data_IF_767470736747
#
_entry.id   IF_767470736747
#
_cell.length_a   1.000
_cell.length_b   1.000
_cell.length_c   1.000
_cell.angle_alpha   90.00
_cell.angle_beta   90.00
_cell.angle_gamma   90.00
#
_symmetry.space_group_name_H-M   'P 1'
#
loop_
_entity.id
_entity.type
_entity.pdbx_description
1 polymer ?
#
# COMPACT_ATOMS: atom_id res chain seq x y z
N UNK A 1 -41.25 28.80 -45.66
CA UNK A 1 -40.56 30.26 -45.20
C UNK A 1 -39.88 30.18 -44.69
N UNK A 2 -38.50 30.74 -45.22
CA UNK A 2 -36.98 30.70 -44.30
C UNK A 2 -36.65 31.81 -44.19
N UNK A 3 -36.20 32.23 -43.25
CA UNK A 3 -35.47 33.87 -42.60
C UNK A 3 -34.78 33.39 -41.81
N UNK A 4 -33.36 34.19 -41.44
CA UNK A 4 -32.31 33.27 -41.70
C UNK A 4 -31.54 33.18 -40.60
N UNK A 5 -30.17 32.71 -39.83
CA UNK A 5 -29.30 32.74 -39.36
C UNK A 5 -28.21 33.80 -38.68
N UNK A 6 -27.51 33.80 -37.96
CA UNK A 6 -26.82 35.24 -37.58
C UNK A 6 -25.72 34.37 -36.80
N UNK A 7 -24.39 33.95 -37.51
CA UNK A 7 -23.27 33.89 -37.61
C UNK A 7 -22.65 34.64 -36.52
N UNK A 8 -22.61 35.37 -35.73
CA UNK A 8 -20.89 35.79 -35.22
C UNK A 8 -20.55 35.36 -34.29
N UNK A 9 -19.09 34.84 -35.00
CA UNK A 9 -17.86 35.51 -35.11
C UNK A 9 -16.92 35.47 -34.76
N UNK A 10 -15.86 34.52 -35.21
CA UNK A 10 -14.32 33.96 -34.17
C UNK A 10 -13.53 35.23 -34.20
N UNK A 11 -13.03 35.05 -32.97
CA UNK A 11 -11.83 36.13 -32.95
C UNK A 11 -10.83 35.36 -32.02
N UNK A 12 -9.69 34.44 -32.85
CA UNK A 12 -9.14 34.08 -32.19
C UNK A 12 -7.85 35.15 -32.08
N UNK A 13 -7.61 35.15 -30.59
CA UNK A 13 -6.55 36.04 -30.12
C UNK A 13 -5.28 35.04 -29.85
N UNK A 14 -4.51 35.25 -30.83
CA UNK A 14 -2.95 34.89 -30.77
C UNK A 14 -1.97 35.93 -30.09
N UNK A 15 -1.32 35.17 -28.91
CA UNK A 15 -0.11 35.92 -28.62
C UNK A 15 0.90 35.22 -27.29
N UNK A 16 1.85 34.96 -27.74
CA UNK A 16 3.36 34.64 -27.03
C UNK A 16 3.97 33.45 -26.85
N UNK A 17 4.07 32.75 -27.02
CA UNK A 17 5.61 31.14 -26.65
C UNK A 17 6.51 32.28 -26.47
N UNK A 18 6.96 32.22 -25.20
CA UNK A 18 7.95 32.85 -24.47
C UNK A 18 9.40 31.49 -24.52
N UNK A 19 10.23 31.04 -25.28
CA UNK A 19 10.86 30.03 -25.55
C UNK A 19 12.17 31.05 -24.49
N UNK A 20 12.71 30.13 -23.46
CA UNK A 20 14.43 31.10 -23.01
C UNK A 20 15.44 29.74 -23.27
N UNK A 21 15.69 29.72 -24.38
CA UNK A 21 17.21 29.17 -24.80
C UNK A 21 18.06 29.63 -23.95
N UNK A 22 18.68 29.21 -23.33
CA UNK A 22 20.69 29.75 -22.11
C UNK A 22 21.50 28.77 -22.92
N UNK A 23 22.37 28.40 -23.77
CA UNK A 23 23.12 27.75 -24.20
C UNK A 23 24.36 28.30 -24.15
N UNK A 24 24.81 27.35 -22.78
CA UNK A 24 26.47 27.05 -22.87
C UNK A 24 27.63 28.36 -22.68
N UNK A 25 28.96 27.89 -21.91
CA UNK A 25 30.02 28.44 -22.12
C UNK A 25 30.72 27.35 -20.92
N UNK A 26 31.37 26.03 -21.40
CA UNK A 26 32.74 25.79 -21.20
C UNK A 26 33.81 26.36 -20.65
N UNK A 27 34.26 25.23 -19.73
CA UNK A 27 36.14 25.45 -19.84
C UNK A 27 36.71 25.14 -18.35
N UNK A 28 37.65 24.11 -18.76
CA UNK A 28 38.78 24.01 -17.68
C UNK A 28 38.90 22.94 -16.75
N UNK A 29 39.51 21.51 -16.79
CA UNK A 29 40.56 21.18 -17.13
C UNK A 29 41.22 20.69 -15.48
N UNK A 30 41.61 19.94 -15.02
CA UNK A 30 42.57 18.75 -14.83
C UNK A 30 43.41 18.39 -13.80
N UNK A 31 43.32 17.08 -13.78
CA UNK A 31 44.24 16.02 -12.93
C UNK A 31 44.09 15.24 -12.16
N UNK A 32 44.03 13.57 -12.22
CA UNK A 32 44.67 12.72 -11.24
C UNK A 32 46.04 12.80 -11.13
N UNK A 33 46.68 12.01 -9.95
CA UNK A 33 47.33 10.70 -9.92
C UNK A 33 47.03 10.14 -9.29
N UNK A 34 46.90 8.87 -9.05
CA UNK A 34 47.54 7.33 -8.43
C UNK A 34 48.47 8.13 -6.97
N UNK A 35 48.14 6.93 -6.03
CA UNK A 35 49.24 6.33 -5.62
C UNK A 35 48.82 5.35 -4.78
N UNK A 36 48.60 3.59 -5.91
CA UNK A 36 49.56 2.26 -4.72
C UNK A 36 48.57 1.67 -3.66
N UNK A 37 48.68 0.70 -4.12
CA UNK A 37 48.35 -0.50 -2.75
C UNK A 37 49.66 -0.90 -2.66
N UNK A 38 50.03 -2.59 -2.31
CA UNK A 38 49.00 -3.61 -1.57
C UNK A 38 49.39 -3.92 -0.70
N UNK A 39 48.52 -4.86 -0.17
CA UNK A 39 48.74 -6.37 0.52
C UNK A 39 47.66 -7.02 1.42
N UNK A 40 47.25 -8.22 0.90
CA UNK A 40 47.01 -9.48 1.75
C UNK A 40 46.19 -9.89 2.98
N UNK A 41 45.33 -10.58 2.28
CA UNK A 41 44.41 -11.47 3.50
C UNK A 41 45.15 -12.57 4.17
N UNK A 42 44.87 -13.05 5.21
CA UNK A 42 45.21 -14.50 5.52
C UNK A 42 43.49 -15.16 5.26
N UNK A 43 43.63 -16.34 5.68
CA UNK A 43 42.46 -17.38 5.23
C UNK A 43 42.03 -17.83 6.71
N UNK A 44 41.18 -18.49 6.87
CA UNK A 44 40.70 -19.75 7.42
C UNK A 44 40.72 -20.27 9.17
N UNK A 45 39.70 -20.62 9.61
CA UNK A 45 39.67 -21.81 10.53
C UNK A 45 38.06 -21.50 11.28
N UNK A 46 37.27 -22.55 11.04
CA UNK A 46 36.85 -24.07 11.26
C UNK A 46 36.87 -24.47 12.47
N UNK A 47 35.85 -25.66 12.43
CA UNK A 47 34.67 -26.38 13.00
C UNK A 47 33.20 -25.90 12.85
N UNK A 48 32.21 -26.32 12.47
CA UNK A 48 32.07 -28.29 12.72
C UNK A 48 31.40 -28.33 13.64
N UNK A 49 29.84 -29.05 13.87
CA UNK A 49 29.39 -30.30 14.61
C UNK A 49 27.67 -29.67 14.72
N UNK A 50 26.43 -29.78 14.69
CA UNK A 50 26.41 -31.48 14.28
C UNK A 50 24.72 -31.75 14.01
N UNK A 51 24.85 -32.20 12.45
CA UNK A 51 23.50 -32.75 12.57
C UNK A 51 23.39 -34.11 13.38
N UNK A 52 22.31 -34.64 13.40
CA UNK A 52 22.06 -35.88 13.81
C UNK A 52 20.40 -36.23 13.67
N UNK A 53 20.33 -36.83 12.16
CA UNK A 53 18.87 -37.78 12.15
C UNK A 53 19.05 -39.49 12.88
N UNK A 54 17.85 -39.80 13.58
CA UNK A 54 17.44 -40.95 14.04
C UNK A 54 16.12 -41.45 13.23
N UNK A 55 16.20 -42.04 12.12
CA UNK A 55 15.42 -42.97 12.16
C UNK A 55 16.33 -43.98 12.32
N UNK A 56 15.40 -46.11 12.50
CA UNK A 56 16.52 -46.74 12.16
C UNK A 56 15.69 -47.86 11.21
N UNK A 57 16.44 -48.40 10.65
CA UNK A 57 15.22 -49.29 9.02
C UNK A 57 15.73 -51.18 9.93
N UNK A 58 14.48 -51.56 9.84
CA UNK A 58 14.37 -52.92 8.85
C UNK A 58 14.86 -53.86 9.50
N UNK A 59 14.27 -54.61 10.15
CA UNK A 59 14.23 -56.48 9.45
C UNK A 59 13.29 -57.31 9.90
N UNK A 60 12.28 -57.83 8.65
CA UNK A 60 12.02 -59.18 8.28
C UNK A 60 10.25 -59.88 9.35
N UNK A 61 9.27 -59.74 8.68
CA UNK A 61 7.98 -60.93 8.84
C UNK A 61 8.49 -62.70 9.45
N UNK A 62 7.44 -63.40 9.65
CA UNK A 62 5.83 -63.16 8.71
C UNK A 62 4.46 -63.63 9.82
N UNK A 63 3.16 -63.47 9.45
CA UNK A 63 1.89 -64.37 9.20
C UNK A 63 1.65 -64.06 10.52
N UNK A 64 0.23 -63.89 10.59
CA UNK A 64 -1.46 -64.24 10.85
C UNK A 64 -1.94 -63.08 10.80
N UNK A 65 -2.90 -63.88 10.13
CA UNK A 65 -4.73 -63.41 10.20
C UNK A 65 -5.46 -62.80 11.42
N UNK A 66 -5.58 -61.41 11.50
CA UNK A 66 -6.80 -61.48 12.13
C UNK A 66 -7.42 -60.01 11.21
N UNK A 67 -8.65 -60.58 10.95
CA UNK A 67 -9.67 -59.07 10.93
C UNK A 67 -9.98 -57.83 11.61
N UNK A 68 -10.89 -56.89 10.91
CA UNK A 68 -10.64 -55.67 11.69
C UNK A 68 -10.95 -54.49 10.95
N UNK A 69 -12.23 -54.85 10.25
CA UNK A 69 -13.10 -53.78 9.98
C UNK A 69 -12.97 -52.38 11.07
N UNK A 70 -12.31 -51.30 10.82
CA UNK A 70 -12.69 -50.10 11.36
C UNK A 70 -12.53 -49.20 10.34
N UNK A 71 -13.99 -48.13 10.40
CA UNK A 71 -14.09 -47.40 9.59
C UNK A 71 -13.69 -45.94 9.70
N UNK A 72 -13.16 -45.55 8.21
CA UNK A 72 -12.74 -43.72 7.99
C UNK A 72 -13.87 -43.07 8.81
N UNK A 73 -13.44 -42.94 9.72
CA UNK A 73 -14.36 -41.51 10.26
C UNK A 73 -14.18 -40.67 9.35
N UNK A 74 -15.48 -40.06 8.73
CA UNK A 74 -15.68 -38.91 8.05
C UNK A 74 -15.31 -37.58 8.38
N UNK A 75 -13.94 -37.26 7.44
CA UNK A 75 -13.81 -36.14 8.51
C UNK A 75 -14.85 -35.04 8.18
N UNK A 76 -15.23 -34.67 9.54
CA UNK A 76 -16.40 -33.40 10.00
C UNK A 76 -16.35 -32.45 9.03
N UNK A 77 -17.09 -31.96 8.27
CA UNK A 77 -17.13 -30.64 7.42
C UNK A 77 -16.56 -29.38 8.28
N UNK A 78 -15.42 -29.22 7.48
CA UNK A 78 -14.95 -28.03 8.69
C UNK A 78 -16.31 -26.62 8.65
N UNK A 79 -17.02 -26.08 9.88
CA UNK A 79 -17.46 -25.54 9.92
C UNK A 79 -17.29 -23.97 9.41
N UNK A 80 -18.44 -23.67 9.27
CA UNK A 80 -18.54 -22.03 8.42
C UNK A 80 -17.75 -20.90 8.90
N UNK A 81 -17.09 -21.47 10.37
CA UNK A 81 -15.71 -20.32 10.50
C UNK A 81 -14.45 -20.88 10.19
N UNK A 82 -14.65 -21.93 9.84
CA UNK A 82 -12.64 -22.41 9.24
C UNK A 82 -12.94 -21.98 7.98
N UNK A 83 -14.01 -22.43 7.03
CA UNK A 83 -13.84 -21.73 5.83
C UNK A 83 -13.87 -20.07 5.35
N UNK A 84 -13.98 -19.43 6.45
CA UNK A 84 -13.68 -18.19 6.09
C UNK A 84 -12.53 -17.48 6.47
N UNK A 85 -11.40 -18.49 7.91
CA UNK A 85 -10.52 -17.97 8.68
C UNK A 85 -9.21 -18.67 7.08
N UNK A 86 -9.52 -19.46 6.83
CA UNK A 86 -8.90 -19.96 5.46
C UNK A 86 -8.93 -19.38 4.17
N UNK A 87 -10.67 -18.33 3.69
CA UNK A 87 -10.82 -17.90 3.05
C UNK A 87 -9.85 -16.22 2.83
N UNK A 88 -9.48 -15.99 4.47
CA UNK A 88 -9.02 -14.58 4.67
C UNK A 88 -7.83 -15.07 4.49
N UNK A 89 -7.42 -16.07 5.03
CA UNK A 89 -5.69 -16.10 4.87
C UNK A 89 -5.22 -16.37 3.79
N UNK A 90 -5.82 -16.51 2.73
CA UNK A 90 -5.93 -16.85 1.02
C UNK A 90 -5.88 -15.46 0.24
N UNK A 91 -6.24 -14.78 0.94
CA UNK A 91 -6.49 -13.15 0.34
C UNK A 91 -5.77 -12.30 0.77
N UNK A 92 -5.22 -12.69 2.07
CA UNK A 92 -3.87 -12.15 2.87
C UNK A 92 -2.62 -12.45 2.13
N UNK A 93 -2.40 -13.79 1.50
CA UNK A 93 -1.16 -14.38 0.51
C UNK A 93 -1.49 -14.04 -0.30
N UNK A 94 -3.06 -13.73 -0.98
CA UNK A 94 -2.72 -12.77 -2.57
C UNK A 94 -2.66 -11.24 -2.65
N UNK A 95 -2.79 -10.96 -1.81
CA UNK A 95 -2.04 -8.79 -1.09
C UNK A 95 -1.33 -9.38 -1.46
N UNK A 96 0.24 -9.81 -0.40
CA UNK A 96 1.21 -10.16 -0.42
C UNK A 96 2.22 -10.24 -1.43
N UNK A 97 1.54 -11.17 -2.25
CA UNK A 97 2.29 -11.50 -3.65
C UNK A 97 1.62 -9.66 -4.72
N UNK A 98 0.57 -9.95 -4.58
CA UNK A 98 0.43 -8.64 -5.71
C UNK A 98 0.99 -7.50 -5.26
N UNK A 99 0.86 -7.19 -4.21
CA UNK A 99 2.08 -5.73 -3.52
C UNK A 99 3.38 -5.66 -4.51
N UNK A 100 4.02 -7.31 -4.08
CA UNK A 100 5.32 -7.94 -4.61
C UNK A 100 5.74 -7.60 -6.12
N UNK A 101 4.54 -8.53 -7.09
CA UNK A 101 4.75 -8.46 -8.49
C UNK A 101 4.72 -6.88 -8.83
N UNK A 102 3.51 -6.61 -9.02
CA UNK A 102 2.93 -5.22 -8.98
C UNK A 102 4.09 -3.82 -8.68
N UNK A 103 4.73 -3.83 -7.41
CA UNK A 103 6.00 -3.56 -7.57
C UNK A 103 5.87 -1.25 -7.48
N UNK A 104 6.15 -0.95 -8.32
CA UNK A 104 5.75 0.82 -7.67
C UNK A 104 4.64 1.23 -8.62
N UNK A 105 4.03 0.33 -9.44
CA UNK A 105 2.44 0.31 -9.84
C UNK A 105 1.43 0.07 -9.24
N UNK A 106 1.70 -0.43 -7.91
CA UNK A 106 0.81 -0.73 -6.48
C UNK A 106 0.79 0.39 -5.31
N UNK A 107 -0.54 0.96 -5.09
CA UNK A 107 -0.89 1.72 -4.13
C UNK A 107 -1.51 1.18 -3.11
N UNK A 108 -3.00 0.76 -3.08
CA UNK A 108 -3.50 0.43 -1.99
C UNK A 108 -4.48 -1.20 -2.38
N UNK A 109 -4.98 -1.59 -0.92
CA UNK A 109 -5.67 -2.70 -1.23
C UNK A 109 -6.66 -2.88 0.30
N UNK A 110 -8.11 -3.16 -0.34
CA UNK A 110 -8.59 -3.70 1.03
C UNK A 110 -9.27 -4.72 0.12
N UNK A 111 -10.23 -5.06 1.23
CA UNK A 111 -11.59 -6.60 1.23
C UNK A 111 -12.39 -5.73 1.21
N UNK A 112 -13.01 -6.09 0.51
CA UNK A 112 -14.80 -5.93 0.29
C UNK A 112 -15.47 -6.87 -0.64
N UNK A 113 -16.47 -7.67 0.23
CA UNK A 113 -17.62 -8.34 -0.15
C UNK A 113 -16.78 -9.43 -0.49
N UNK A 114 -16.04 -9.82 0.31
CA UNK A 114 -14.61 -10.74 0.64
C UNK A 114 -14.32 -11.78 -0.81
N UNK A 115 -13.75 -10.15 -1.30
CA UNK A 115 -12.98 -9.92 -2.12
C UNK A 115 -11.41 -9.25 -2.10
N UNK A 116 -10.54 -9.47 -2.46
CA UNK A 116 -9.78 -8.11 -2.47
C UNK A 116 -9.71 -7.39 -3.88
N UNK A 117 -9.87 -6.36 -3.70
CA UNK A 117 -9.58 -4.99 -4.51
C UNK A 117 -8.14 -4.73 -4.30
N UNK A 118 -7.79 -4.15 -5.42
CA UNK A 118 -6.28 -3.47 -5.67
C UNK A 118 -5.77 -2.20 -6.13
N UNK A 119 -5.92 -1.62 -5.68
CA UNK A 119 -5.74 0.02 -6.09
C UNK A 119 -4.10 -0.11 -6.36
N UNK A 120 -4.35 0.40 -8.36
CA UNK A 120 -2.82 0.44 -9.03
C UNK A 120 -2.94 1.79 -9.99
N UNK A 121 -1.62 2.39 -10.07
CA UNK A 121 -1.44 3.49 -11.11
C UNK A 121 -1.41 3.05 -12.72
N UNK A 122 -1.38 1.84 -13.14
CA UNK A 122 -1.03 1.73 -14.82
C UNK A 122 -2.39 0.64 -15.33
N UNK A 123 -2.58 0.78 -16.81
CA UNK A 123 -3.24 -0.46 -17.25
C UNK A 123 -2.56 -2.09 -17.31
N UNK A 124 -1.57 -1.92 -17.06
CA UNK A 124 -0.54 -3.47 -17.06
C UNK A 124 -1.01 -3.78 -15.73
N UNK A 125 -0.85 -3.22 -14.92
CA UNK A 125 -1.21 -3.45 -13.43
C UNK A 125 -2.42 -3.98 -13.01
N UNK A 126 -3.81 -3.16 -14.10
CA UNK A 126 -5.19 -3.87 -13.34
C UNK A 126 -5.20 -5.11 -14.24
N UNK A 127 -4.29 -5.54 -15.56
CA UNK A 127 -4.67 -6.66 -16.15
C UNK A 127 -3.93 -7.60 -15.24
N UNK A 128 -3.38 -7.91 -14.82
CA UNK A 128 -2.12 -8.41 -13.71
C UNK A 128 -3.01 -8.54 -12.64
N UNK A 129 -3.89 -7.67 -11.79
CA UNK A 129 -4.89 -8.12 -10.75
C UNK A 129 -5.85 -8.61 -11.08
N UNK A 130 -6.63 -8.18 -12.15
CA UNK A 130 -7.44 -9.28 -12.83
C UNK A 130 -7.24 -10.97 -13.40
N UNK A 131 -6.20 -10.90 -13.42
CA UNK A 131 -5.67 -12.04 -13.90
C UNK A 131 -5.44 -13.04 -12.52
N UNK A 132 -4.97 -12.29 -11.35
CA UNK A 132 -4.45 -12.83 -10.22
C UNK A 132 -6.06 -13.07 -9.25
N UNK A 133 -7.17 -13.27 -9.80
CA UNK A 133 -8.42 -13.19 -9.09
C UNK A 133 -9.19 -11.83 -8.42
N UNK A 134 -8.17 -10.99 -8.49
CA UNK A 134 -8.58 -9.87 -7.21
C UNK A 134 -9.45 -8.64 -8.42
N UNK A 135 -10.37 -7.55 -7.64
CA UNK A 135 -10.62 -6.43 -8.28
C UNK A 135 -9.74 -5.20 -8.71
N UNK A 136 -9.30 -4.93 -9.61
CA UNK A 136 -8.50 -3.65 -10.34
C UNK A 136 -9.12 -2.53 -9.63
N UNK A 137 -8.12 -1.41 -9.61
CA UNK A 137 -8.56 -0.19 -9.27
C UNK A 137 -8.06 0.82 -9.92
N UNK A 138 -8.08 1.52 -10.99
CA UNK A 138 -7.12 2.27 -11.44
C UNK A 138 -7.11 3.56 -10.20
N UNK A 139 -6.20 4.05 -10.06
CA UNK A 139 -5.93 5.71 -9.05
C UNK A 139 -4.20 6.33 -9.80
N UNK A 140 -4.74 7.54 -9.46
CA UNK A 140 -3.46 8.55 -9.92
C UNK A 140 -2.09 8.58 -8.59
N UNK A 141 -2.57 7.69 -7.81
CA UNK A 141 -1.07 8.23 -6.79
C UNK A 141 -0.78 6.83 -6.44
N UNK A 142 0.41 6.74 -6.23
CA UNK A 142 1.35 5.52 -5.88
C UNK A 142 1.38 4.93 -4.26
N UNK A 143 1.82 3.87 -3.96
CA UNK A 143 1.39 3.85 -1.79
C UNK A 143 2.65 4.70 -1.85
N UNK A 144 3.82 5.13 -2.17
CA UNK A 144 4.49 5.65 -1.42
C UNK A 144 4.31 7.49 -1.60
N UNK A 145 3.22 7.76 -2.80
CA UNK A 145 2.71 9.16 -3.12
C UNK A 145 1.69 9.93 -1.96
N UNK A 146 0.91 8.38 -1.57
CA UNK A 146 0.38 8.36 -0.18
C UNK A 146 0.62 8.61 1.09
N UNK A 147 1.92 7.67 0.96
CA UNK A 147 2.71 7.83 2.43
C UNK A 147 3.24 9.61 2.44
N UNK A 148 3.71 9.59 1.27
CA UNK A 148 4.51 10.72 1.55
C UNK A 148 3.29 12.34 1.83
N UNK A 149 2.32 11.81 0.88
CA UNK A 149 0.83 12.86 1.43
C UNK A 149 0.34 13.03 3.06
N UNK A 150 0.92 11.44 3.33
CA UNK A 150 0.14 11.38 5.17
C UNK A 150 1.23 11.89 5.78
N UNK A 151 2.77 11.96 5.75
CA UNK A 151 3.60 12.51 6.27
C UNK A 151 4.22 13.90 5.72
N UNK A 152 4.12 14.74 4.87
CA UNK A 152 3.89 15.90 4.78
C UNK A 152 1.95 16.65 5.39
N UNK A 153 1.07 16.19 5.67
CA UNK A 153 -0.10 16.37 6.58
C UNK A 153 0.40 16.24 8.42
N UNK A 154 1.45 15.36 8.14
CA UNK A 154 1.77 15.54 9.84
C UNK A 154 2.77 16.22 10.21
N UNK A 155 3.71 16.64 9.51
CA UNK A 155 4.70 17.82 9.21
C UNK A 155 3.91 19.32 9.10
N UNK A 156 2.90 19.24 8.85
CA UNK A 156 2.06 20.30 8.54
C UNK A 156 1.52 21.22 9.50
N UNK A 157 0.34 19.58 10.33
CA UNK A 157 -0.02 19.89 12.15
C UNK A 157 1.09 20.24 12.59
N UNK A 158 2.16 19.90 12.90
CA UNK A 158 3.38 20.36 13.54
C UNK A 158 3.46 21.93 13.56
N UNK A 159 3.13 22.66 12.39
CA UNK A 159 3.39 23.96 12.42
C UNK A 159 2.36 25.36 13.12
N UNK A 160 2.96 26.42 13.45
CA UNK A 160 1.73 27.40 14.08
C UNK A 160 0.37 27.08 13.17
N UNK A 161 0.56 27.74 11.62
CA UNK A 161 -0.27 27.57 10.80
C UNK A 161 -1.45 26.52 10.84
N UNK A 162 -1.07 25.47 11.18
CA UNK A 162 -2.00 24.34 11.62
C UNK A 162 -3.42 24.45 12.88
N UNK A 163 -4.28 24.52 12.81
CA UNK A 163 -5.14 24.26 14.01
C UNK A 163 -4.65 23.19 14.96
N UNK A 164 -4.96 23.40 15.79
CA UNK A 164 -4.58 22.83 17.43
C UNK A 164 -5.87 21.27 16.99
N UNK A 165 -5.26 20.28 16.60
CA UNK A 165 -6.51 18.82 16.79
C UNK A 165 -5.90 17.95 17.39
N UNK A 166 -7.17 16.59 17.66
CA UNK A 166 -7.15 15.77 18.14
C UNK A 166 -7.22 14.88 17.46
N UNK A 167 -6.01 14.61 16.82
CA UNK A 167 -6.30 13.08 15.90
C UNK A 167 -6.12 12.07 16.28
N UNK A 168 -7.50 11.30 15.96
CA UNK A 168 -7.85 9.82 16.90
C UNK A 168 -7.56 8.73 15.57
N UNK A 169 -7.55 9.15 13.95
CA UNK A 169 -7.13 8.53 12.82
C UNK A 169 -6.32 9.23 11.64
N UNK A 170 -5.46 8.77 11.05
CA UNK A 170 -4.51 8.84 9.94
C UNK A 170 -4.00 7.78 9.15
N UNK A 171 -4.86 7.76 7.70
CA UNK A 171 -4.45 6.52 7.39
C UNK A 171 -4.43 6.68 5.45
N UNK A 172 -4.14 6.28 4.50
CA UNK A 172 -4.37 6.26 3.10
C UNK A 172 -5.57 5.52 2.76
N UNK A 173 -6.08 5.65 1.64
CA UNK A 173 -7.38 5.00 1.27
C UNK A 173 -6.71 5.18 -0.49
N UNK A 174 -6.80 3.70 -0.71
CA UNK A 174 -6.59 3.71 -2.33
C UNK A 174 -7.70 3.87 -3.30
N UNK A 175 -8.92 3.47 -2.71
CA UNK A 175 -9.91 3.56 -2.71
C UNK A 175 -10.76 5.06 -3.44
N UNK A 176 -9.89 5.91 -3.03
CA UNK A 176 -10.32 7.67 -3.19
C UNK A 176 -9.08 8.30 -3.89
N UNK A 177 -8.09 7.55 -3.53
CA UNK A 177 -6.69 8.06 -3.54
C UNK A 177 -6.03 9.29 -2.44
N UNK A 178 -6.75 8.80 -1.80
CA UNK A 178 -7.13 10.45 -0.71
C UNK A 178 -5.67 9.68 0.58
N UNK A 179 -5.50 11.18 1.89
CA UNK A 179 -5.55 10.48 2.76
C UNK A 179 -6.90 10.66 3.66
N UNK A 180 -7.40 9.76 4.52
CA UNK A 180 -8.25 10.09 5.37
C UNK A 180 -8.22 10.51 6.98
N UNK A 181 -8.72 11.54 7.79
CA UNK A 181 -8.27 12.15 8.90
C UNK A 181 -9.51 11.82 9.56
N UNK A 182 -9.52 11.36 11.18
CA UNK A 182 -10.50 11.56 12.06
C UNK A 182 -10.52 12.31 12.77
N UNK A 183 -11.05 13.03 13.45
CA UNK A 183 -11.46 14.23 14.73
C UNK A 183 -12.42 13.92 14.88
N UNK A 184 -12.46 14.78 16.13
CA UNK A 184 -13.58 15.46 17.30
C UNK A 184 -14.63 16.14 16.35
N UNK A 185 -16.09 15.72 16.62
CA UNK A 185 -16.58 16.32 15.46
C UNK A 185 -16.53 18.37 15.57
N UNK A 186 -16.57 19.03 16.97
CA UNK A 186 -16.13 20.46 16.77
C UNK A 186 -14.69 20.50 15.77
N UNK A 187 -14.10 20.02 15.47
CA UNK A 187 -12.62 20.27 14.89
C UNK A 187 -12.64 19.64 13.27
N UNK A 188 -13.79 18.97 12.96
CA UNK A 188 -13.86 18.29 11.32
C UNK A 188 -13.80 19.47 10.57
N UNK A 189 -14.52 20.87 11.04
CA UNK A 189 -14.76 21.93 9.94
C UNK A 189 -13.65 22.93 10.03
N UNK A 190 -13.12 23.27 11.46
CA UNK A 190 -12.00 24.34 11.30
C UNK A 190 -10.74 23.51 10.34
N UNK A 191 -10.65 21.98 10.40
CA UNK A 191 -9.66 21.27 9.51
C UNK A 191 -10.15 21.26 8.38
N UNK A 192 -11.13 20.90 8.29
CA UNK A 192 -11.55 21.24 6.48
C UNK A 192 -11.19 22.27 5.67
N UNK A 193 -11.56 23.33 6.76
CA UNK A 193 -11.25 24.40 5.92
C UNK A 193 -9.68 24.87 6.19
N UNK A 194 -8.88 24.61 6.84
CA UNK A 194 -7.15 24.76 6.66
C UNK A 194 -6.64 24.44 5.80
N UNK A 195 -7.36 23.08 5.61
CA UNK A 195 -6.65 22.01 4.38
C UNK A 195 -6.98 22.57 3.10
N UNK A 196 -8.38 23.02 3.19
CA UNK A 196 -8.76 23.33 1.33
C UNK A 196 -7.71 24.69 1.34
N UNK A 197 -7.58 25.65 2.34
CA UNK A 197 -6.52 26.74 2.51
C UNK A 197 -5.35 26.35 1.98
N UNK A 198 -4.84 25.66 2.95
CA UNK A 198 -3.17 25.55 3.41
C UNK A 198 -2.91 24.32 2.03
N UNK A 199 -3.91 23.72 2.15
CA UNK A 199 -2.88 22.50 1.01
C UNK A 199 -1.74 21.92 0.72
N UNK A 200 -1.39 21.29 2.05
CA UNK A 200 -0.36 20.62 2.81
C UNK A 200 -0.08 19.08 2.08
N UNK A 201 -0.69 18.67 1.61
CA UNK A 201 -0.36 17.40 1.00
C UNK A 201 -0.82 17.80 -0.98
N UNK A 202 -0.77 18.84 -1.49
CA UNK A 202 -1.33 19.47 -2.65
C UNK A 202 -1.83 18.65 -3.42
N UNK A 203 -1.21 17.75 -4.51
CA UNK A 203 -2.39 17.12 -5.12
C UNK A 203 -3.26 16.07 -4.58
N UNK A 204 -2.82 15.61 -3.67
CA UNK A 204 -3.52 14.25 -2.85
C UNK A 204 -4.83 14.68 -1.98
N UNK A 205 -5.75 14.53 -1.99
CA UNK A 205 -6.88 14.97 -1.18
C UNK A 205 -6.74 14.30 0.13
N UNK A 206 -7.33 15.34 1.17
CA UNK A 206 -7.76 14.89 2.08
C UNK A 206 -8.93 14.93 2.85
N UNK A 207 -9.21 13.96 3.12
CA UNK A 207 -11.06 13.66 3.46
C UNK A 207 -10.74 13.75 5.54
N UNK A 208 -11.64 14.31 5.78
CA UNK A 208 -11.43 14.85 7.19
C UNK A 208 -12.85 14.31 7.53
N UNK A 209 -13.07 13.49 8.60
CA UNK A 209 -14.29 12.76 9.08
C UNK A 209 -14.44 13.15 10.37
N UNK A 210 -15.57 13.07 10.77
CA UNK A 210 -15.79 12.78 12.41
C UNK A 210 -15.41 11.25 12.92
N UNK A 211 -14.47 11.04 13.67
CA UNK A 211 -14.20 10.11 14.49
C UNK A 211 -15.54 9.89 15.68
N UNK A 212 -16.01 8.63 16.05
CA UNK A 212 -16.76 8.12 17.11
C UNK A 212 -16.25 8.63 18.41
N UNK A 213 -15.44 9.09 18.70
CA UNK A 213 -14.65 9.10 20.09
C UNK A 213 -13.84 8.52 20.24
N UNK A 214 -12.48 8.53 21.34
CA UNK A 214 -12.13 7.34 22.05
C UNK A 214 -12.80 6.30 22.69
N UNK A 215 -12.59 4.97 22.57
CA UNK A 215 -12.53 3.81 23.24
C UNK A 215 -12.66 4.41 24.80
N UNK A 216 -14.02 4.43 25.66
CA UNK A 216 -13.76 4.91 26.94
C UNK A 216 -13.96 3.81 27.62
N UNK A 217 -13.16 3.18 28.22
CA UNK A 217 -12.83 1.56 29.07
C UNK A 217 -14.11 2.12 29.98
N UNK A 218 -15.20 0.97 30.26
CA UNK A 218 -16.09 0.95 31.21
C UNK A 218 -15.40 0.30 32.50
N UNK A 219 -15.80 0.75 33.94
CA UNK A 219 -15.10 0.57 35.12
C UNK A 219 -15.52 -0.52 35.02
N UNK A 220 -14.89 -1.44 35.69
CA UNK A 220 -15.22 -2.83 35.96
C UNK A 220 -14.63 -2.52 37.79
N UNK A 221 -15.61 -1.82 38.34
CA UNK A 221 -15.84 -1.76 39.40
C UNK A 221 -16.07 -3.08 40.13
N UNK A 222 -15.19 -4.31 40.62
CA UNK A 222 -14.85 -5.35 41.20
C UNK A 222 -15.49 -5.37 42.62
N UNK A 223 -16.10 -5.94 43.21
CA UNK A 223 -16.95 -6.29 44.30
C UNK A 223 -15.76 -6.30 45.59
#
# INVERSE_FOLDING_TARGET
MSIPKKTRGAAAAPVAALATAVLLLLSGCGQDPQSQGPSASPASAGADSSANPKTPATAAAPDSTAAGTTGAVPATPSGPDTAMDENMTQLLQLHTQLKTDLGSAYSDAWIEDNQLHVAVTTPEAEAAVTEAGAVPYLTQFTADQLKDAVDAFKTWLGTDSAPKVQLHWLGTSGRTGSITVRVPADQVQPLTDAVATQQPTGAVKVIVEESSGLATPLATNGP
#
